data_IF_771117691847
#
_entry.id   IF_771117691847
#
_cell.length_a   1.000
_cell.length_b   1.000
_cell.length_c   1.000
_cell.angle_alpha   90.00
_cell.angle_beta   90.00
_cell.angle_gamma   90.00
#
_symmetry.space_group_name_H-M   'P 1'
#
loop_
_entity.id
_entity.type
_entity.pdbx_description
1 polymer ?
#
# COMPACT_ATOMS: atom_id res chain seq x y z
N UNK A 1 2.15 16.28 -5.94
CA UNK A 1 1.54 15.68 -4.94
C UNK A 1 0.79 15.13 -5.78
N UNK A 2 0.18 13.53 -5.66
CA UNK A 2 -0.78 12.65 -6.36
C UNK A 2 -2.17 13.49 -6.24
N UNK A 3 -3.10 13.49 -7.47
CA UNK A 3 -4.16 13.59 -6.81
C UNK A 3 -5.40 12.58 -6.28
N UNK A 4 -4.68 11.61 -6.50
CA UNK A 4 -5.56 10.38 -6.00
C UNK A 4 -4.69 9.92 -4.99
N UNK A 5 -5.58 9.26 -3.63
CA UNK A 5 -5.52 8.29 -2.79
C UNK A 5 -3.88 7.13 -3.12
N UNK A 6 -3.58 6.31 -2.57
CA UNK A 6 -3.11 5.50 -2.90
C UNK A 6 -3.60 4.03 -3.06
N UNK A 7 -3.30 3.02 -3.82
CA UNK A 7 -4.33 1.75 -4.14
C UNK A 7 -3.60 0.97 -3.18
N UNK A 8 -3.86 0.05 -2.47
CA UNK A 8 -3.21 -1.11 -2.04
C UNK A 8 -3.97 -2.38 -2.90
N UNK A 9 -3.23 -3.10 -3.02
CA UNK A 9 -3.53 -4.44 -3.96
C UNK A 9 -2.98 -5.64 -3.52
N UNK A 10 -3.83 -7.08 -4.01
CA UNK A 10 -3.32 -8.32 -3.00
C UNK A 10 -3.25 -9.32 -4.62
N UNK A 11 -3.03 -10.50 -4.14
CA UNK A 11 -2.82 -11.64 -5.57
C UNK A 11 -4.17 -12.49 -4.13
N UNK A 12 -3.50 -12.61 -3.26
CA UNK A 12 -3.98 -13.28 -2.13
C UNK A 12 -5.78 -12.58 -1.64
N UNK A 13 -6.82 -13.05 -1.47
CA UNK A 13 -8.28 -12.79 -1.30
C UNK A 13 -8.29 -13.02 0.11
N UNK A 14 -7.49 -14.06 1.06
CA UNK A 14 -7.94 -14.25 2.36
C UNK A 14 -6.68 -14.66 3.01
N UNK A 15 -6.42 -14.25 4.18
CA UNK A 15 -5.07 -14.36 4.90
C UNK A 15 -5.46 -14.61 6.13
N UNK A 16 -4.39 -15.33 7.11
CA UNK A 16 -4.58 -15.47 8.39
C UNK A 16 -3.39 -15.34 8.79
N UNK A 17 -3.40 -15.42 10.60
CA UNK A 17 -2.37 -15.27 11.49
C UNK A 17 -1.11 -16.11 11.34
N UNK A 18 0.02 -15.52 10.47
CA UNK A 18 1.31 -15.94 10.47
C UNK A 18 1.81 -15.76 8.99
N UNK A 19 0.75 -15.07 8.05
CA UNK A 19 1.21 -15.19 6.78
C UNK A 19 1.99 -14.45 5.81
N UNK A 20 3.14 -14.00 5.04
CA UNK A 20 3.59 -13.39 5.02
C UNK A 20 2.64 -12.49 3.89
N UNK A 21 2.13 -11.91 4.05
CA UNK A 21 1.38 -10.92 2.77
C UNK A 21 2.38 -10.09 2.12
N UNK A 22 2.03 -10.51 0.47
CA UNK A 22 2.69 -9.82 -0.42
C UNK A 22 1.48 -8.56 -0.89
N UNK A 23 2.12 -7.64 -0.61
CA UNK A 23 1.28 -6.46 -1.24
C UNK A 23 1.91 -5.28 -2.04
N UNK A 24 1.21 -4.88 -3.14
CA UNK A 24 1.36 -3.71 -3.62
C UNK A 24 0.80 -2.43 -3.19
N UNK A 25 1.66 -1.12 -2.78
CA UNK A 25 1.14 0.13 -2.72
C UNK A 25 1.38 0.79 -4.26
N UNK A 26 0.55 1.36 -4.66
CA UNK A 26 0.47 2.11 -5.89
C UNK A 26 -0.11 3.75 -5.92
N UNK A 27 1.10 4.88 -5.95
CA UNK A 27 0.55 6.22 -5.48
C UNK A 27 -0.18 6.08 -7.11
N UNK A 28 -0.89 7.69 -7.12
CA UNK A 28 -0.98 8.36 -8.63
C UNK A 28 -0.21 9.10 -9.18
N UNK A 29 -0.15 9.04 -10.25
CA UNK A 29 1.13 10.37 -10.76
C UNK A 29 1.33 11.44 -10.07
N UNK A 30 2.89 11.55 -9.72
CA UNK A 30 3.26 12.96 -8.76
C UNK A 30 4.50 13.46 -9.73
N UNK A 31 4.53 14.56 -9.47
CA UNK A 31 5.83 15.52 -9.76
C UNK A 31 6.09 16.21 -8.13
N UNK A 32 6.73 16.43 -7.69
CA UNK A 32 8.29 15.28 -7.51
C UNK A 32 7.46 14.16 -6.92
N UNK A 33 8.32 12.79 -7.29
CA UNK A 33 8.13 11.59 -6.70
C UNK A 33 7.15 11.41 -5.33
N UNK A 34 6.12 10.40 -5.06
CA UNK A 34 5.68 10.29 -4.03
C UNK A 34 6.34 9.34 -3.10
N UNK A 35 6.12 9.26 -1.83
CA UNK A 35 6.75 8.90 -0.53
C UNK A 35 6.14 7.63 -0.14
N UNK A 36 6.28 6.97 -0.07
CA UNK A 36 4.79 5.79 0.06
C UNK A 36 5.49 5.11 1.72
N UNK A 37 4.44 4.83 2.52
CA UNK A 37 4.96 5.05 4.00
C UNK A 37 3.90 3.68 4.20
N UNK A 38 4.61 2.38 4.82
CA UNK A 38 2.72 1.60 5.57
C UNK A 38 2.68 1.36 6.61
N UNK A 39 1.59 1.45 7.02
CA UNK A 39 1.15 1.41 8.51
C UNK A 39 -0.52 0.32 8.63
N UNK A 40 0.62 -0.63 9.70
CA UNK A 40 -0.37 -1.68 9.80
C UNK A 40 -1.50 -1.33 11.19
N UNK A 41 -2.19 -1.38 11.14
CA UNK A 41 -3.43 -1.01 12.12
C UNK A 41 -3.06 0.65 12.85
N UNK A 42 -2.59 1.79 12.19
CA UNK A 42 -2.30 2.68 12.42
C UNK A 42 -0.79 2.75 12.88
N UNK A 43 0.17 1.57 13.08
CA UNK A 43 1.57 1.41 13.72
C UNK A 43 2.57 1.54 12.23
N UNK A 44 3.28 2.24 12.42
CA UNK A 44 4.60 2.42 11.32
C UNK A 44 5.52 1.19 11.34
#
# INVERSE_FOLDING_TARGET
VPNDNPKITSEEREYAAGDLLALNCTSGPSYPPAKITWYINGNK
#
